data_IF_298840150396
#
_entry.id   IF_298840150396
#
_cell.length_a   1.000
_cell.length_b   1.000
_cell.length_c   1.000
_cell.angle_alpha   90.00
_cell.angle_beta   90.00
_cell.angle_gamma   90.00
#
_symmetry.space_group_name_H-M   'P 1'
#
loop_
_entity.id
_entity.type
_entity.pdbx_description
1 polymer ?
#
# COMPACT_ATOMS: atom_id res chain seq x y z
N UNK A 1 19.14 11.17 29.72
CA UNK A 1 18.26 11.11 30.99
C UNK A 1 17.45 9.90 31.14
N UNK A 2 17.70 8.98 31.31
CA UNK A 2 16.76 7.65 30.76
C UNK A 2 15.46 7.61 31.89
N UNK A 3 14.63 8.27 31.38
CA UNK A 3 13.28 8.14 31.59
C UNK A 3 12.55 7.02 31.76
N UNK A 4 12.67 5.80 31.20
CA UNK A 4 12.44 4.45 31.18
C UNK A 4 12.31 3.69 32.38
N UNK A 5 13.47 4.10 33.04
CA UNK A 5 13.82 3.27 34.28
C UNK A 5 13.20 3.99 35.85
N UNK A 6 12.75 5.15 35.69
CA UNK A 6 11.67 5.78 36.67
C UNK A 6 10.63 5.17 36.09
N UNK A 7 10.14 4.94 35.05
CA UNK A 7 8.62 4.02 34.66
C UNK A 7 8.33 3.00 35.34
N UNK A 8 9.46 1.86 34.98
CA UNK A 8 9.42 0.77 35.52
C UNK A 8 9.44 0.67 37.15
N UNK A 9 10.31 1.28 38.03
CA UNK A 9 10.06 1.69 39.29
C UNK A 9 8.99 1.90 39.84
N UNK A 10 8.30 3.06 38.86
CA UNK A 10 7.30 3.73 39.28
C UNK A 10 6.09 2.77 39.65
N UNK A 11 5.96 2.05 37.85
CA UNK A 11 4.85 0.76 37.56
C UNK A 11 4.87 -0.32 38.87
N UNK A 12 6.25 -0.51 39.21
CA UNK A 12 6.36 -1.44 40.54
C UNK A 12 5.73 -1.38 41.49
N UNK A 13 6.30 0.21 41.65
CA UNK A 13 5.78 0.69 43.24
C UNK A 13 4.25 1.17 43.09
N UNK A 14 3.38 1.15 42.16
CA UNK A 14 1.96 1.39 41.87
C UNK A 14 1.46 -0.11 42.03
N UNK A 15 2.41 -1.17 41.40
CA UNK A 15 1.54 -2.84 41.36
C UNK A 15 1.46 -3.49 43.03
N UNK A 16 2.40 -3.30 43.55
CA UNK A 16 2.50 -3.63 45.16
C UNK A 16 2.44 -2.85 45.99
N UNK A 17 1.92 -1.76 45.78
CA UNK A 17 2.28 -0.86 47.19
C UNK A 17 0.54 0.17 47.45
N UNK A 18 0.22 0.30 45.36
CA UNK A 18 -1.10 1.15 45.44
C UNK A 18 -2.47 0.23 45.66
N UNK A 19 -2.68 -0.68 46.61
CA UNK A 19 -3.72 -1.38 46.21
C UNK A 19 -5.18 -0.37 46.55
N UNK A 20 -6.08 -0.65 45.67
CA UNK A 20 -7.17 0.19 45.47
C UNK A 20 -8.10 0.39 47.14
N UNK A 21 -7.41 1.25 47.77
CA UNK A 21 -8.00 1.94 48.76
C UNK A 21 -6.90 2.51 49.59
N UNK A 22 -5.63 2.53 49.51
CA UNK A 22 -5.11 3.22 50.16
C UNK A 22 -4.78 4.80 50.35
N UNK A 23 -5.22 5.74 51.12
CA UNK A 23 -5.57 6.97 51.70
C UNK A 23 -4.57 7.20 51.51
N UNK A 24 -4.28 8.85 50.76
CA UNK A 24 -2.87 9.73 50.73
C UNK A 24 -2.21 9.89 52.16
N UNK A 25 -2.58 8.91 53.17
CA UNK A 25 -1.93 9.82 54.53
C UNK A 25 -1.60 8.07 55.08
N UNK A 26 -1.70 7.18 54.30
CA UNK A 26 -0.80 5.85 54.51
C UNK A 26 0.67 6.13 54.83
N UNK A 27 0.73 6.49 55.54
CA UNK A 27 2.18 5.90 56.57
C UNK A 27 3.22 5.03 56.33
N UNK A 28 3.67 4.75 55.30
CA UNK A 28 5.12 3.81 55.10
C UNK A 28 6.03 3.87 55.76
N UNK A 29 6.12 2.65 56.81
CA UNK A 29 7.68 2.52 57.60
C UNK A 29 8.45 2.65 57.09
N UNK A 30 9.42 3.89 57.76
CA UNK A 30 10.64 4.07 57.09
C UNK A 30 11.92 2.89 56.97
N UNK A 31 11.58 1.57 56.94
CA UNK A 31 12.24 0.74 56.65
C UNK A 31 12.09 0.45 55.45
N UNK A 32 10.50 0.57 55.10
CA UNK A 32 9.57 -0.05 54.03
C UNK A 32 10.65 0.81 52.61
N UNK A 33 10.24 2.45 52.95
CA UNK A 33 10.76 2.80 52.17
C UNK A 33 12.14 2.69 51.72
N UNK A 34 13.27 2.37 52.97
CA UNK A 34 14.27 2.04 52.63
C UNK A 34 14.97 0.81 51.89
N UNK A 35 13.73 -0.27 51.69
CA UNK A 35 14.18 -1.18 51.31
C UNK A 35 13.58 -1.05 49.44
N UNK A 36 12.44 -0.61 49.47
CA UNK A 36 12.13 -0.33 47.74
C UNK A 36 13.06 1.04 47.71
N UNK A 37 13.97 1.70 48.25
CA UNK A 37 15.18 2.50 47.81
C UNK A 37 16.38 1.76 47.89
N UNK A 38 16.72 0.42 48.19
CA UNK A 38 17.96 -0.18 48.07
C UNK A 38 17.64 -1.00 47.03
N UNK A 39 16.33 -1.49 46.70
CA UNK A 39 16.38 -2.40 45.43
C UNK A 39 16.27 -1.72 44.27
N UNK A 40 16.01 -0.38 44.12
CA UNK A 40 15.85 0.45 43.19
C UNK A 40 17.77 0.72 43.01
N UNK A 41 18.60 1.12 43.90
CA UNK A 41 20.00 1.38 43.86
C UNK A 41 20.26 -0.33 43.00
N UNK A 42 19.68 -1.01 43.79
CA UNK A 42 20.67 -2.46 43.13
C UNK A 42 19.96 -3.18 42.00
N UNK A 43 18.87 -2.68 41.73
CA UNK A 43 18.88 -2.74 40.10
C UNK A 43 19.27 -1.75 39.05
N UNK A 44 19.47 -0.57 39.55
CA UNK A 44 20.41 0.56 38.34
C UNK A 44 21.68 -0.46 38.71
N UNK A 45 22.45 -0.89 39.82
CA UNK A 45 24.01 -1.16 39.84
C UNK A 45 23.86 -2.62 38.87
N UNK A 46 22.69 -3.31 38.79
CA UNK A 46 23.18 -4.46 38.21
C UNK A 46 22.14 -4.65 36.75
N UNK A 47 21.72 -2.86 36.47
CA UNK A 47 21.42 -3.54 34.88
C UNK A 47 22.88 -2.82 34.58
N UNK A 48 23.16 -3.54 33.40
CA UNK A 48 24.14 -2.78 32.55
C UNK A 48 23.54 -1.47 31.94
N UNK A 49 24.89 -0.19 32.29
CA UNK A 49 23.76 0.93 31.73
C UNK A 49 24.83 1.22 30.47
N UNK A 50 24.03 0.56 29.20
CA UNK A 50 23.96 0.63 27.90
C UNK A 50 23.91 1.79 27.31
N UNK A 51 25.14 3.05 27.51
CA UNK A 51 25.14 4.25 27.04
C UNK A 51 24.23 3.76 25.18
N UNK A 52 23.09 3.91 24.96
CA UNK A 52 22.70 3.74 23.38
C UNK A 52 22.61 5.29 23.26
N UNK A 53 23.14 5.71 22.29
CA UNK A 53 23.72 7.12 21.76
C UNK A 53 22.07 6.68 20.45
N UNK A 54 21.00 7.44 20.79
CA UNK A 54 20.20 7.24 19.50
C UNK A 54 20.39 8.49 18.67
N UNK A 55 21.10 8.30 17.70
CA UNK A 55 21.74 8.74 16.64
C UNK A 55 21.04 8.34 15.43
N UNK A 56 20.69 8.92 14.64
CA UNK A 56 19.61 8.47 13.74
C UNK A 56 20.32 7.03 12.75
N UNK A 57 21.48 7.07 12.47
CA UNK A 57 22.18 5.68 12.62
C UNK A 57 22.03 4.48 13.32
N UNK A 58 22.33 4.97 14.39
CA UNK A 58 22.22 3.47 15.59
C UNK A 58 20.38 3.19 15.47
N UNK A 59 19.97 3.98 15.18
CA UNK A 59 18.16 4.01 14.73
C UNK A 59 17.80 2.78 14.23
N UNK A 60 18.60 3.11 12.54
CA UNK A 60 18.78 2.45 11.34
C UNK A 60 19.49 1.00 11.60
N UNK A 61 20.45 1.28 12.37
CA UNK A 61 21.34 -0.08 12.32
C UNK A 61 20.02 -1.24 13.21
N UNK A 62 19.87 -0.56 14.81
CA UNK A 62 18.82 -1.57 14.98
C UNK A 62 17.54 -1.89 14.82
N UNK A 63 17.06 -1.41 13.67
CA UNK A 63 16.27 -2.25 12.53
C UNK A 63 16.87 -3.16 11.92
N UNK A 64 17.54 -2.64 10.99
CA UNK A 64 18.40 -3.60 10.83
C UNK A 64 18.52 -4.71 10.91
N UNK A 65 18.99 -5.21 12.25
CA UNK A 65 19.30 -6.24 12.86
C UNK A 65 17.90 -7.13 13.25
N UNK A 66 17.01 -6.24 13.78
CA UNK A 66 15.77 -6.75 13.96
C UNK A 66 15.13 -7.40 13.13
N UNK A 67 15.04 -6.49 11.78
CA UNK A 67 14.67 -7.18 10.68
C UNK A 67 15.80 -8.19 9.94
N UNK A 68 16.69 -8.41 10.22
CA UNK A 68 17.69 -9.78 10.09
C UNK A 68 17.04 -11.12 10.90
N UNK A 69 17.05 -10.48 11.88
CA UNK A 69 17.03 -11.57 13.20
C UNK A 69 15.09 -12.07 12.84
N UNK A 70 14.17 -11.38 12.65
CA UNK A 70 13.05 -11.91 12.20
C UNK A 70 13.07 -12.84 10.38
N UNK A 71 14.03 -12.08 9.60
CA UNK A 71 14.20 -13.21 8.74
C UNK A 71 14.73 -14.40 8.50
N UNK A 72 15.77 -14.49 9.53
CA UNK A 72 16.31 -15.77 10.12
C UNK A 72 15.08 -16.83 11.16
N UNK A 73 14.56 -16.12 12.09
CA UNK A 73 13.68 -16.68 12.86
C UNK A 73 12.57 -17.25 11.60
N UNK A 74 12.00 -16.50 10.91
CA UNK A 74 11.05 -16.83 9.89
C UNK A 74 11.68 -18.16 9.13
N UNK A 75 12.71 -18.17 8.81
CA UNK A 75 13.47 -18.92 7.78
C UNK A 75 13.50 -20.33 9.15
N UNK A 76 13.99 -20.29 10.05
CA UNK A 76 13.81 -21.61 11.15
C UNK A 76 12.69 -22.07 11.45
N UNK A 77 11.67 -20.98 11.44
CA UNK A 77 10.44 -21.36 11.86
C UNK A 77 9.68 -22.06 10.81
N UNK A 78 10.04 -21.66 8.91
CA UNK A 78 10.10 -21.98 8.06
C UNK A 78 10.01 -23.96 7.80
N UNK A 79 11.50 -24.20 8.39
CA UNK A 79 12.18 -25.09 8.38
C UNK A 79 11.87 -26.34 9.57
N UNK A 80 10.90 -25.67 10.77
CA UNK A 80 10.06 -26.15 11.84
C UNK A 80 8.91 -26.41 11.71
N UNK A 81 8.21 -25.67 11.11
CA UNK A 81 6.91 -25.69 10.79
C UNK A 81 6.52 -27.01 10.15
N UNK A 82 7.18 -27.47 9.67
CA UNK A 82 6.68 -29.19 8.84
C UNK A 82 6.48 -30.25 9.84
N UNK A 83 5.56 -30.81 9.58
CA UNK A 83 4.93 -31.76 10.54
C UNK A 83 6.02 -33.07 11.19
N UNK A 84 5.88 -33.74 12.17
CA UNK A 84 7.41 -34.28 12.82
C UNK A 84 8.22 -35.56 12.16
N UNK A 85 7.42 -36.18 10.39
CA UNK A 85 8.23 -36.95 10.22
C UNK A 85 9.21 -36.82 8.65
N UNK A 86 8.62 -35.35 8.20
CA UNK A 86 9.92 -35.33 7.25
C UNK A 86 10.53 -33.58 7.00
N UNK A 87 11.08 -33.57 7.83
CA UNK A 87 11.67 -32.10 7.93
C UNK A 87 13.09 -31.17 7.33
N UNK A 88 13.64 -32.62 6.95
CA UNK A 88 14.97 -32.42 5.96
C UNK A 88 14.87 -32.66 4.69
N UNK A 89 14.47 -33.13 4.37
CA UNK A 89 14.55 -33.59 2.95
C UNK A 89 13.29 -32.81 2.28
N UNK A 90 12.24 -32.13 2.99
CA UNK A 90 11.37 -31.45 1.82
C UNK A 90 12.34 -29.86 1.99
N UNK A 91 13.07 -29.64 2.75
CA UNK A 91 13.50 -28.09 2.39
C UNK A 91 14.48 -27.88 1.47
N UNK A 92 14.96 -29.33 1.23
CA UNK A 92 16.21 -29.26 -0.05
C UNK A 92 15.05 -29.96 -1.35
N UNK A 93 14.27 -30.38 -1.25
CA UNK A 93 13.87 -30.86 -2.31
C UNK A 93 12.41 -29.50 -3.21
N UNK A 94 12.99 -28.61 -2.99
CA UNK A 94 12.15 -27.27 -3.32
C UNK A 94 11.67 -27.74 -5.00
N UNK A 95 10.68 -27.63 -5.60
CA UNK A 95 10.55 -27.79 -6.99
C UNK A 95 10.73 -26.34 -7.61
N UNK A 96 11.75 -25.31 -8.23
CA UNK A 96 11.57 -24.80 -8.67
C UNK A 96 10.90 -24.26 -10.15
N UNK A 97 10.71 -23.81 -10.41
CA UNK A 97 9.76 -23.26 -11.65
C UNK A 97 10.96 -22.01 -12.68
N UNK A 98 11.38 -22.85 -13.73
CA UNK A 98 12.86 -21.84 -14.35
C UNK A 98 12.03 -21.70 -15.73
N UNK A 99 11.79 -20.58 -16.19
CA UNK A 99 11.78 -19.83 -17.65
C UNK A 99 13.39 -19.98 -18.35
N UNK A 100 12.85 -20.78 -19.73
CA UNK A 100 14.21 -20.56 -20.67
C UNK A 100 14.48 -18.93 -21.15
N UNK A 101 13.50 -18.17 -20.87
CA UNK A 101 13.66 -16.86 -21.08
C UNK A 101 12.61 -16.19 -20.50
N UNK A 102 13.37 -15.59 -19.63
CA UNK A 102 12.68 -14.84 -17.83
C UNK A 102 11.95 -13.31 -18.62
N UNK A 103 12.75 -12.89 -19.83
CA UNK A 103 11.87 -11.35 -20.07
C UNK A 103 10.47 -12.07 -20.85
N UNK A 104 10.19 -12.84 -21.39
CA UNK A 104 8.95 -13.48 -21.99
C UNK A 104 8.23 -13.37 -21.68
N UNK A 105 8.32 -14.92 -20.22
CA UNK A 105 7.57 -15.20 -19.26
C UNK A 105 8.48 -15.75 -18.41
N UNK A 106 7.89 -15.43 -16.84
CA UNK A 106 8.09 -15.07 -15.92
C UNK A 106 7.47 -16.46 -15.15
N UNK A 107 8.03 -17.30 -14.56
CA UNK A 107 7.37 -18.65 -13.43
C UNK A 107 7.19 -18.54 -12.15
N UNK A 108 6.16 -19.15 -11.75
CA UNK A 108 6.49 -19.04 -9.85
C UNK A 108 5.70 -20.59 -10.12
N UNK A 109 6.45 -21.41 -9.08
CA UNK A 109 5.73 -22.75 -8.45
C UNK A 109 4.76 -22.62 -7.11
N UNK A 110 3.70 -22.53 -7.47
CA UNK A 110 2.81 -22.22 -6.66
C UNK A 110 1.80 -23.67 -5.45
N UNK A 111 2.80 -25.05 -6.14
CA UNK A 111 2.46 -26.37 -5.51
C UNK A 111 2.95 -26.81 -4.56
N UNK A 112 2.27 -27.37 -4.11
CA UNK A 112 3.04 -28.12 -2.79
C UNK A 112 4.11 -29.74 -2.82
N UNK A 113 5.14 -29.81 -1.99
CA UNK A 113 5.99 -31.16 -2.63
C UNK A 113 5.63 -32.45 -3.13
N UNK A 114 4.47 -32.42 -2.41
CA UNK A 114 4.17 -33.58 -2.45
C UNK A 114 4.30 -34.83 -3.83
N UNK A 115 4.16 -34.48 -4.75
CA UNK A 115 4.31 -35.04 -5.83
C UNK A 115 5.94 -34.98 -6.50
N UNK A 116 7.02 -35.49 -6.09
CA UNK A 116 8.07 -35.75 -6.24
C UNK A 116 8.70 -36.21 -7.29
N UNK A 117 7.49 -36.62 -8.34
CA UNK A 117 7.61 -37.52 -9.92
C UNK A 117 7.48 -36.95 -11.19
N UNK A 118 7.22 -35.62 -11.14
CA UNK A 118 6.44 -34.82 -12.17
C UNK A 118 7.46 -33.38 -12.80
N UNK A 119 7.89 -33.69 -13.20
CA UNK A 119 9.13 -32.60 -13.80
C UNK A 119 7.97 -32.28 -14.95
N UNK A 120 7.07 -31.67 -15.17
CA UNK A 120 6.10 -31.26 -16.20
C UNK A 120 7.24 -30.28 -17.12
N UNK A 121 7.25 -30.05 -18.33
CA UNK A 121 7.87 -29.32 -19.23
C UNK A 121 6.58 -28.50 -19.93
N UNK A 122 6.66 -27.04 -20.10
CA UNK A 122 5.95 -27.02 -20.97
C UNK A 122 6.32 -25.82 -22.01
N UNK A 123 5.63 -25.56 -23.24
CA UNK A 123 5.94 -25.18 -24.62
C UNK A 123 5.41 -23.69 -24.17
N UNK A 124 5.52 -22.64 -23.70
CA UNK A 124 4.81 -21.44 -23.74
C UNK A 124 5.39 -20.71 -25.55
N UNK A 125 3.87 -20.46 -26.05
CA UNK A 125 4.08 -19.21 -27.28
C UNK A 125 3.46 -18.36 -26.94
N UNK A 126 4.31 -17.01 -26.94
CA UNK A 126 3.32 -15.51 -26.88
C UNK A 126 2.84 -15.21 -28.18
N UNK A 127 1.34 -15.09 -28.10
CA UNK A 127 0.92 -14.47 -29.71
C UNK A 127 1.24 -13.23 -29.49
N UNK A 128 0.37 -13.11 -28.72
CA UNK A 128 0.01 -11.36 -27.96
C UNK A 128 0.07 -11.20 -26.90
N UNK A 129 0.73 -9.55 -26.36
CA UNK A 129 0.59 -9.14 -24.95
C UNK A 129 -0.87 -8.35 -24.88
N UNK A 130 -1.08 -8.59 -23.96
CA UNK A 130 -2.05 -7.66 -23.34
C UNK A 130 -1.82 -6.21 -23.33
N UNK A 131 -2.51 -5.61 -23.68
CA UNK A 131 -2.39 -3.78 -24.03
C UNK A 131 -3.51 -3.18 -23.15
N UNK A 132 -2.97 -1.85 -22.51
CA UNK A 132 -3.90 -1.03 -21.58
C UNK A 132 -4.84 -0.95 -22.56
N UNK A 133 -6.34 -0.47 -21.85
CA UNK A 133 -7.52 0.27 -22.25
C UNK A 133 -7.12 1.78 -22.08
N UNK A 134 -7.79 2.32 -23.29
CA UNK A 134 -7.47 3.39 -23.86
C UNK A 134 -8.66 4.20 -24.45
N UNK A 135 -9.45 4.77 -23.76
CA UNK A 135 -10.62 5.53 -23.95
C UNK A 135 -10.05 7.01 -24.19
N UNK A 136 -10.38 7.29 -25.49
CA UNK A 136 -10.03 8.89 -26.07
C UNK A 136 -11.36 9.77 -26.13
N UNK A 137 -11.61 10.92 -25.22
CA UNK A 137 -12.21 11.88 -26.36
C UNK A 137 -12.77 12.57 -27.26
N UNK A 138 -13.59 13.57 -27.78
CA UNK A 138 -13.34 14.21 -29.05
C UNK A 138 -12.25 14.97 -28.83
N UNK A 139 -12.01 15.49 -30.04
CA UNK A 139 -10.73 16.65 -30.10
C UNK A 139 -11.35 17.70 -30.05
N UNK A 140 -11.29 19.15 -29.51
CA UNK A 140 -11.92 20.41 -29.06
C UNK A 140 -10.70 21.60 -29.02
N UNK A 141 -11.06 22.34 -29.94
CA UNK A 141 -10.11 23.66 -29.67
C UNK A 141 -10.09 24.07 -28.84
N UNK A 142 -8.18 24.81 -28.37
CA UNK A 142 -8.32 24.64 -26.92
C UNK A 142 -8.55 25.82 -25.61
N UNK A 143 -8.94 26.93 -27.02
CA UNK A 143 -9.40 27.92 -26.30
C UNK A 143 -10.90 28.37 -27.11
N UNK A 144 -11.80 27.89 -27.27
CA UNK A 144 -13.17 27.75 -27.05
C UNK A 144 -13.77 27.47 -26.26
N UNK A 145 -15.25 27.78 -25.60
CA UNK A 145 -15.85 27.52 -24.41
C UNK A 145 -17.21 26.97 -24.85
N UNK A 146 -17.18 25.41 -25.25
CA UNK A 146 -17.98 24.90 -25.70
C UNK A 146 -19.05 23.97 -24.24
N UNK A 147 -18.63 24.45 -22.93
CA UNK A 147 -19.23 23.74 -21.66
C UNK A 147 -19.79 24.82 -21.26
N UNK A 148 -21.15 24.87 -21.01
CA UNK A 148 -22.01 25.11 -20.15
C UNK A 148 -21.16 25.33 -18.54
N UNK A 149 -21.10 27.27 -17.79
CA UNK A 149 -20.86 27.06 -16.60
C UNK A 149 -21.80 25.93 -15.56
N UNK A 150 -21.38 25.44 -14.78
CA UNK A 150 -22.19 25.03 -13.63
C UNK A 150 -21.01 23.93 -12.73
N UNK A 151 -21.70 23.31 -12.24
CA UNK A 151 -20.88 21.98 -11.11
C UNK A 151 -21.62 20.57 -12.13
N UNK A 152 -20.36 19.36 -12.10
CA UNK A 152 -20.89 18.67 -12.71
C UNK A 152 -20.51 17.09 -12.50
N UNK A 153 -20.76 16.32 -12.16
CA UNK A 153 -20.25 15.03 -11.77
C UNK A 153 -20.28 13.86 -13.04
N UNK A 154 -19.31 12.56 -13.07
CA UNK A 154 -19.23 11.22 -12.99
C UNK A 154 -18.90 10.42 -12.21
N UNK A 155 -19.27 8.99 -12.76
CA UNK A 155 -18.68 7.94 -12.24
C UNK A 155 -17.51 7.69 -13.11
N UNK A 156 -16.53 7.03 -12.28
CA UNK A 156 -15.44 6.44 -12.95
C UNK A 156 -15.30 4.92 -12.14
N UNK A 157 -15.93 4.03 -13.21
CA UNK A 157 -15.97 2.46 -12.52
C UNK A 157 -15.11 2.24 -13.04
N UNK A 158 -14.05 0.93 -12.34
CA UNK A 158 -12.96 -0.14 -12.49
C UNK A 158 -13.39 -1.11 -12.26
N UNK A 159 -12.95 -2.53 -12.51
CA UNK A 159 -13.52 -3.89 -11.86
C UNK A 159 -13.11 -3.93 -10.39
N UNK A 160 -12.41 -2.84 -9.53
CA UNK A 160 -12.53 -3.25 -8.40
C UNK A 160 -13.32 -1.85 -7.41
N UNK A 161 -13.65 -0.95 -8.00
CA UNK A 161 -14.31 0.05 -7.52
C UNK A 161 -14.81 0.95 -8.09
N UNK A 162 -15.91 1.76 -7.76
CA UNK A 162 -16.78 2.71 -8.54
C UNK A 162 -15.99 4.13 -7.30
N UNK A 163 -15.90 5.15 -8.49
CA UNK A 163 -15.61 6.44 -7.52
C UNK A 163 -16.31 7.72 -8.70
N UNK A 164 -16.81 8.51 -7.85
CA UNK A 164 -17.94 9.79 -8.02
C UNK A 164 -16.53 10.99 -8.30
N UNK A 165 -17.04 11.81 -9.29
CA UNK A 165 -15.39 12.67 -9.35
C UNK A 165 -16.60 14.07 -9.54
N UNK A 166 -16.51 15.20 -9.04
CA UNK A 166 -17.37 16.53 -9.26
C UNK A 166 -16.07 17.86 -9.31
N UNK A 167 -16.95 18.16 -10.42
CA UNK A 167 -16.03 19.26 -10.73
C UNK A 167 -16.87 20.77 -11.16
N UNK A 168 -16.27 21.83 -10.81
CA UNK A 168 -16.94 23.42 -11.65
C UNK A 168 -16.42 23.93 -13.18
N UNK A 169 -17.28 23.67 -13.56
CA UNK A 169 -17.00 24.79 -14.80
C UNK A 169 -17.59 26.38 -14.62
N UNK A 170 -16.15 27.45 -15.22
CA UNK A 170 -16.97 28.83 -14.48
C UNK A 170 -17.13 29.71 -16.24
N UNK A 171 -17.71 30.73 -16.41
CA UNK A 171 -17.88 30.90 -17.55
C UNK A 171 -16.87 31.18 -18.38
N UNK A 172 -15.42 31.72 -17.75
CA UNK A 172 -14.26 31.87 -17.85
C UNK A 172 -13.10 30.44 -18.48
N UNK A 173 -14.15 29.24 -18.20
CA UNK A 173 -13.35 28.10 -18.39
C UNK A 173 -13.25 27.99 -19.72
N UNK A 174 -12.01 27.20 -20.75
CA UNK A 174 -12.02 26.75 -22.35
C UNK A 174 -12.10 25.39 -21.95
N UNK A 175 -11.92 24.81 -23.26
CA UNK A 175 -11.76 23.61 -23.22
C UNK A 175 -11.07 23.05 -22.75
N UNK A 176 -9.41 23.50 -23.09
CA UNK A 176 -8.68 22.99 -22.28
C UNK A 176 -8.04 23.00 -20.88
N UNK A 177 -9.01 24.01 -20.32
CA UNK A 177 -9.09 24.13 -18.93
C UNK A 177 -10.04 23.73 -18.27
N UNK A 178 -11.11 22.94 -19.00
CA UNK A 178 -12.07 21.53 -18.14
C UNK A 178 -11.38 20.55 -18.70
N UNK A 179 -10.92 20.19 -19.74
CA UNK A 179 -9.99 18.82 -19.98
C UNK A 179 -9.15 18.61 -18.61
N UNK A 180 -7.96 19.66 -18.85
CA UNK A 180 -6.99 19.75 -17.55
C UNK A 180 -7.42 19.54 -16.23
N UNK A 181 -9.37 20.54 -15.91
CA UNK A 181 -9.70 19.79 -14.48
C UNK A 181 -9.71 18.84 -14.61
N UNK A 182 -10.61 17.82 -15.50
CA UNK A 182 -10.72 16.44 -15.12
C UNK A 182 -9.19 15.35 -15.28
N UNK A 183 -8.64 16.04 -16.43
CA UNK A 183 -6.57 15.67 -16.06
C UNK A 183 -6.36 14.85 -14.73
N UNK A 184 -6.37 16.17 -14.10
CA UNK A 184 -6.10 17.01 -12.87
C UNK A 184 -6.93 15.69 -11.84
N UNK A 185 -7.91 15.53 -11.67
CA UNK A 185 -8.59 14.71 -10.30
C UNK A 185 -8.85 13.62 -11.07
N UNK A 186 -8.35 12.81 -11.95
CA UNK A 186 -8.31 11.37 -12.39
C UNK A 186 -6.84 11.16 -11.74
N UNK A 187 -5.42 11.54 -12.08
CA UNK A 187 -4.46 11.33 -11.91
C UNK A 187 -4.06 11.43 -10.41
N UNK A 188 -4.82 12.66 -10.13
CA UNK A 188 -5.13 12.65 -8.35
C UNK A 188 -5.21 11.39 -7.93
N UNK A 189 -6.09 10.90 -7.87
CA UNK A 189 -6.86 9.74 -7.29
C UNK A 189 -6.34 8.61 -7.36
N UNK A 190 -5.39 8.78 -8.05
CA UNK A 190 -4.14 7.25 -7.93
C UNK A 190 -5.00 6.15 -8.47
N UNK A 191 -5.91 5.72 -9.20
CA UNK A 191 -6.60 4.49 -9.31
C UNK A 191 -6.61 3.41 -10.26
N UNK A 192 -5.02 3.80 -10.35
CA UNK A 192 -4.36 3.30 -11.68
C UNK A 192 -4.62 3.19 -13.13
N UNK A 193 -5.13 4.70 -13.24
CA UNK A 193 -5.48 5.18 -14.43
C UNK A 193 -5.01 6.35 -14.57
N UNK A 194 -4.54 6.84 -15.77
CA UNK A 194 -3.21 7.77 -16.38
C UNK A 194 -3.87 8.95 -17.09
N UNK A 195 -4.45 9.87 -16.85
CA UNK A 195 -4.67 10.42 -17.93
C UNK A 195 -3.94 11.88 -18.67
N UNK A 196 -4.01 12.24 -20.12
CA UNK A 196 -3.58 12.92 -20.98
C UNK A 196 -4.05 13.97 -21.66
N UNK A 197 -3.45 15.13 -22.30
CA UNK A 197 -4.21 15.71 -23.18
C UNK A 197 -3.49 15.06 -24.55
N UNK A 198 -4.26 14.88 -25.47
CA UNK A 198 -3.28 14.58 -26.35
C UNK A 198 -3.90 15.38 -28.05
N UNK A 199 -2.81 15.79 -28.20
CA UNK A 199 -3.30 16.69 -29.34
C UNK A 199 -3.36 16.33 -30.81
N UNK A 200 -3.92 16.70 -31.61
CA UNK A 200 -3.87 16.18 -33.61
C UNK A 200 -3.22 17.81 -34.10
N UNK A 201 -2.82 17.24 -35.47
CA UNK A 201 -2.11 18.17 -36.79
C UNK A 201 -3.36 18.97 -36.37
N UNK A 202 -4.10 19.62 -36.45
CA UNK A 202 -5.15 21.12 -36.38
C UNK A 202 -5.13 21.79 -34.79
N UNK A 203 -3.77 21.36 -34.31
CA UNK A 203 -3.95 21.81 -32.58
C UNK A 203 -5.03 21.71 -31.74
N UNK A 204 -6.36 21.18 -31.97
CA UNK A 204 -6.79 20.42 -31.09
C UNK A 204 -6.89 19.56 -29.93
N UNK A 205 -7.37 19.64 -28.67
CA UNK A 205 -6.72 18.46 -28.02
C UNK A 205 -7.92 17.65 -27.42
N UNK A 206 -7.90 16.49 -26.91
CA UNK A 206 -8.61 15.40 -26.59
C UNK A 206 -8.11 14.74 -25.41
N UNK A 207 -9.25 14.82 -24.61
CA UNK A 207 -8.74 13.96 -23.01
C UNK A 207 -7.99 12.37 -23.39
N UNK A 208 -7.37 11.47 -23.06
CA UNK A 208 -6.91 10.09 -23.51
C UNK A 208 -6.84 9.77 -21.99
N UNK A 209 -7.67 9.02 -21.36
CA UNK A 209 -7.62 7.95 -20.20
C UNK A 209 -7.13 6.70 -20.64
N UNK A 210 -5.85 6.16 -20.05
CA UNK A 210 -5.41 5.01 -19.98
C UNK A 210 -5.31 4.33 -19.08
N UNK A 211 -5.73 2.82 -18.81
CA UNK A 211 -5.87 1.79 -18.13
C UNK A 211 -4.11 1.85 -17.53
N UNK A 212 -3.43 1.14 -16.38
CA UNK A 212 -2.04 1.16 -16.06
C UNK A 212 -2.54 -0.31 -15.78
N UNK A 213 -2.73 -1.01 -15.86
CA UNK A 213 -3.04 -2.29 -15.97
C UNK A 213 -3.69 -2.87 -16.94
N UNK A 214 -3.01 -4.01 -17.81
CA UNK A 214 -3.39 -4.77 -19.36
C UNK A 214 -3.57 -6.14 -18.80
N UNK A 215 -4.75 -6.23 -19.99
CA UNK A 215 -5.44 -7.62 -19.99
C UNK A 215 -6.95 -7.37 -18.79
N UNK A 216 -7.69 -7.77 -19.20
CA UNK A 216 -8.74 -8.58 -18.56
C UNK A 216 -9.27 -9.93 -18.08
N UNK A 217 -9.91 -9.80 -17.39
CA UNK A 217 -10.35 -11.44 -16.57
C UNK A 217 -11.27 -11.95 -17.55
N UNK A 218 -11.40 -13.51 -17.02
CA UNK A 218 -12.38 -14.03 -18.03
C UNK A 218 -13.54 -13.55 -18.00
N UNK A 219 -13.91 -12.55 -17.45
CA UNK A 219 -15.32 -12.06 -17.02
C UNK A 219 -15.68 -10.63 -17.37
N UNK A 220 -14.04 -10.22 -17.29
CA UNK A 220 -14.25 -8.40 -17.35
C UNK A 220 -14.38 -8.10 -19.24
N UNK A 221 -15.24 -7.35 -19.21
CA UNK A 221 -15.78 -6.69 -20.31
C UNK A 221 -14.98 -5.30 -20.76
N UNK A 222 -14.70 -4.78 -19.27
CA UNK A 222 -13.77 -3.26 -19.68
C UNK A 222 -12.55 -3.24 -18.14
N UNK A 223 -11.80 -2.29 -18.71
CA UNK A 223 -10.66 -2.17 -16.86
C UNK A 223 -11.19 -0.86 -16.83
N UNK A 224 -11.81 -0.17 -17.08
CA UNK A 224 -12.59 0.97 -16.79
C UNK A 224 -13.69 1.61 -17.68
N UNK A 225 -14.89 1.99 -16.96
CA UNK A 225 -15.96 2.39 -17.36
C UNK A 225 -16.01 4.10 -16.95
N UNK A 226 -16.17 4.79 -17.59
CA UNK A 226 -16.59 6.26 -17.44
C UNK A 226 -18.08 6.51 -17.67
N UNK A 227 -19.06 7.33 -16.86
CA UNK A 227 -20.21 7.27 -16.62
C UNK A 227 -20.99 8.91 -16.73
N UNK A 228 -21.64 9.39 -16.71
CA UNK A 228 -22.13 10.93 -16.30
C UNK A 228 -22.71 10.53 -15.17
N UNK A 229 -22.86 11.23 -14.67
CA UNK A 229 -24.12 11.57 -12.95
C UNK A 229 -25.32 11.63 -13.81
N UNK A 230 -26.60 11.14 -13.72
CA UNK A 230 -27.80 10.92 -14.14
C UNK A 230 -28.80 12.41 -14.61
N UNK A 231 -27.57 13.30 -14.16
CA UNK A 231 -28.80 14.91 -14.19
C UNK A 231 -28.40 15.48 -15.85
N UNK A 232 -28.69 16.16 -16.48
CA UNK A 232 -28.73 16.57 -18.21
C UNK A 232 -27.28 17.69 -18.29
N UNK A 233 -26.98 17.68 -17.09
CA UNK A 233 -25.80 19.02 -17.11
C UNK A 233 -24.79 17.93 -17.56
N UNK A 234 -24.79 16.90 -16.54
CA UNK A 234 -23.09 16.30 -16.55
C UNK A 234 -23.24 15.23 -17.53
N UNK A 235 -25.08 14.89 -18.44
CA UNK A 235 -24.92 13.70 -19.43
C UNK A 235 -24.32 14.73 -20.82
N UNK A 236 -24.56 16.62 -20.26
CA UNK A 236 -24.13 17.18 -21.84
C UNK A 236 -22.73 17.63 -21.48
N UNK A 237 -22.49 17.75 -20.52
CA UNK A 237 -20.60 18.00 -20.37
C UNK A 237 -19.93 16.70 -20.90
N UNK A 238 -20.57 15.66 -20.47
CA UNK A 238 -19.87 14.20 -20.82
C UNK A 238 -19.73 14.20 -22.21
N UNK A 239 -21.14 14.24 -23.09
CA UNK A 239 -21.24 14.00 -24.85
C UNK A 239 -20.53 15.47 -25.30
N UNK A 240 -20.11 16.47 -24.65
CA UNK A 240 -19.31 17.41 -25.24
C UNK A 240 -17.41 17.01 -25.67
N UNK A 241 -17.31 16.32 -23.94
CA UNK A 241 -15.80 15.25 -23.78
C UNK A 241 -15.64 14.20 -25.32
N UNK A 242 -16.98 13.55 -25.62
CA UNK A 242 -17.18 12.54 -26.46
C UNK A 242 -17.42 11.11 -25.48
#
# INVERSE_FOLDING_TARGET
IPMAVIDSAYQYYLSTYAGSGMSRYDTHKKSQLRAVYNNIVKVNKDSPLYKINFTRDTGRFAIDIKEQARSIENFIAALSNNAPDDNAEHAFSRKIAQSSDEDAVSVQYIGSNMDADNSKQFDITVERLATPQVNRGVYLAPGASDFVPGNYSFDLNTNLSSYEFQYSISGKDTNETVQRKIMRLINNANIGLNATLVSNDRGQNALSITSQQTGLGDSEQYLFEIMPAPDSGSIRAMRTLG
#
